data_IF_828277431716
#
_entry.id   IF_828277431716
#
_cell.length_a   1.000
_cell.length_b   1.000
_cell.length_c   1.000
_cell.angle_alpha   90.00
_cell.angle_beta   90.00
_cell.angle_gamma   90.00
#
_symmetry.space_group_name_H-M   'P 1'
#
loop_
_entity.id
_entity.type
_entity.pdbx_description
1 polymer ?
#
# COMPACT_ATOMS: atom_id res chain seq x y z
N UNK A 1 20.54 9.24 70.74
CA UNK A 1 20.97 9.94 69.65
C UNK A 1 20.79 9.66 67.87
N UNK A 2 19.99 8.36 67.80
CA UNK A 2 19.35 7.99 66.45
C UNK A 2 18.54 8.64 65.69
N UNK A 3 17.45 9.07 67.02
CA UNK A 3 16.24 9.23 66.72
C UNK A 3 15.98 10.96 66.52
N UNK A 4 17.46 11.50 66.98
CA UNK A 4 17.50 12.72 66.79
C UNK A 4 17.92 13.03 65.52
N UNK A 5 18.72 12.41 64.76
CA UNK A 5 19.27 12.25 63.49
C UNK A 5 18.53 11.99 62.30
N UNK A 6 17.23 11.55 62.55
CA UNK A 6 15.98 10.90 61.94
C UNK A 6 15.28 12.47 61.54
N UNK A 7 14.98 13.36 62.69
CA UNK A 7 14.04 14.25 63.36
C UNK A 7 14.98 15.54 62.35
N UNK A 8 15.67 15.49 61.90
CA UNK A 8 16.87 16.72 61.58
C UNK A 8 17.64 16.29 60.47
N UNK A 9 17.04 15.35 59.54
CA UNK A 9 17.26 14.94 58.55
C UNK A 9 16.83 16.19 57.17
N UNK A 10 17.17 16.30 56.45
CA UNK A 10 16.66 16.66 55.09
C UNK A 10 15.30 15.25 54.78
N UNK A 11 16.06 14.40 54.51
CA UNK A 11 14.35 13.72 54.37
C UNK A 11 13.62 13.41 55.82
N UNK A 12 13.75 13.62 56.41
CA UNK A 12 12.67 14.19 57.48
C UNK A 12 11.10 13.55 56.56
N UNK A 13 9.87 12.91 57.07
CA UNK A 13 9.31 13.21 56.39
C UNK A 13 7.91 14.35 56.37
N UNK A 14 8.66 15.73 57.14
CA UNK A 14 7.70 16.53 57.00
C UNK A 14 8.38 17.39 55.95
N UNK A 15 9.50 17.16 55.40
CA UNK A 15 10.13 17.58 53.97
C UNK A 15 9.80 17.04 52.78
N UNK A 16 8.85 16.26 52.73
CA UNK A 16 8.75 15.23 51.58
C UNK A 16 8.33 15.93 50.48
N UNK A 17 7.54 16.79 51.01
CA UNK A 17 6.84 17.64 49.80
C UNK A 17 8.00 18.54 48.87
N UNK A 18 8.63 18.76 49.64
CA UNK A 18 10.07 19.21 49.04
C UNK A 18 11.09 19.14 48.18
N UNK A 19 11.07 17.27 49.07
CA UNK A 19 11.99 16.85 47.98
C UNK A 19 11.54 16.17 47.19
N UNK A 20 10.13 16.09 47.00
CA UNK A 20 9.39 15.45 45.73
C UNK A 20 9.70 16.82 44.82
N UNK A 21 9.36 17.80 44.81
CA UNK A 21 9.30 18.83 43.68
C UNK A 21 10.53 18.80 43.29
N UNK A 22 11.55 18.63 43.86
CA UNK A 22 12.99 18.86 43.37
C UNK A 22 13.46 17.40 42.68
N UNK A 23 13.02 16.31 43.15
CA UNK A 23 13.40 15.11 42.44
C UNK A 23 11.99 15.62 41.08
N UNK A 24 11.40 15.89 40.91
CA UNK A 24 10.57 16.16 40.04
C UNK A 24 11.93 17.04 39.00
N UNK A 25 11.87 18.26 39.76
CA UNK A 25 12.16 18.91 38.80
C UNK A 25 13.74 18.36 38.04
N UNK A 26 14.46 17.63 38.88
CA UNK A 26 15.52 16.94 38.26
C UNK A 26 15.23 15.66 37.47
N UNK A 27 13.78 15.40 36.95
CA UNK A 27 13.36 14.37 36.29
C UNK A 27 13.34 14.89 34.95
N UNK A 28 12.89 15.93 35.18
CA UNK A 28 12.36 17.14 33.58
C UNK A 28 14.23 17.42 33.13
N UNK A 29 14.67 18.00 34.34
CA UNK A 29 15.91 18.37 33.85
C UNK A 29 16.89 18.11 35.02
N UNK A 30 18.35 17.66 34.58
CA UNK A 30 18.90 17.43 36.03
C UNK A 30 19.78 18.76 36.54
N UNK A 31 19.74 19.26 34.98
CA UNK A 31 20.51 21.11 35.39
C UNK A 31 19.57 21.74 36.62
N UNK A 32 19.05 21.61 36.43
CA UNK A 32 17.87 22.38 37.32
C UNK A 32 18.27 22.72 38.62
N UNK A 33 18.41 21.33 39.63
CA UNK A 33 18.65 21.39 40.66
C UNK A 33 20.10 21.47 41.35
N UNK A 34 20.43 22.04 42.51
CA UNK A 34 21.52 22.10 42.80
C UNK A 34 22.72 20.54 43.18
N UNK A 35 23.53 21.32 43.02
CA UNK A 35 24.90 19.81 42.57
C UNK A 35 24.75 18.94 43.66
N UNK A 36 24.32 18.91 44.86
CA UNK A 36 24.20 17.93 45.77
C UNK A 36 23.39 17.01 45.52
N UNK A 37 21.81 17.88 45.31
CA UNK A 37 20.92 16.51 45.20
C UNK A 37 20.99 16.34 43.90
N UNK A 38 21.84 17.28 43.05
CA UNK A 38 22.22 15.84 41.74
C UNK A 38 22.75 14.42 42.08
N UNK A 39 24.01 14.54 42.68
CA UNK A 39 24.57 13.45 42.80
C UNK A 39 23.92 12.52 43.39
N UNK A 40 22.78 13.14 45.11
CA UNK A 40 22.29 12.36 45.18
C UNK A 40 20.84 11.71 44.99
N UNK A 41 20.28 12.18 43.68
CA UNK A 41 19.51 11.56 42.56
C UNK A 41 20.16 10.77 41.50
N UNK A 42 21.05 10.43 41.14
CA UNK A 42 21.77 10.18 40.13
C UNK A 42 22.38 8.60 41.05
N UNK A 43 22.82 8.83 42.77
CA UNK A 43 22.88 7.50 42.99
C UNK A 43 21.85 6.92 43.24
N UNK A 44 20.33 7.80 43.52
CA UNK A 44 19.40 6.90 43.32
C UNK A 44 18.90 6.12 42.13
N UNK A 45 18.80 6.63 41.03
CA UNK A 45 18.55 5.71 39.98
C UNK A 45 19.39 4.21 39.67
N UNK A 46 20.43 4.03 40.25
CA UNK A 46 21.40 2.99 40.38
C UNK A 46 20.35 2.14 41.09
N UNK A 47 19.52 2.38 41.96
CA UNK A 47 18.83 1.12 42.91
C UNK A 47 17.80 0.60 41.89
N UNK A 48 17.95 -0.46 42.22
CA UNK A 48 16.66 -1.14 41.92
C UNK A 48 15.10 -0.78 42.23
N UNK A 49 14.20 -0.89 41.07
CA UNK A 49 13.00 -0.28 41.74
C UNK A 49 12.01 -1.24 42.77
N UNK A 50 11.78 -0.85 43.58
CA UNK A 50 10.82 -1.79 44.62
C UNK A 50 9.72 -2.59 44.38
N UNK A 51 9.06 -2.16 43.01
CA UNK A 51 8.29 -3.13 42.12
C UNK A 51 9.45 -4.50 41.28
N UNK A 52 10.92 -4.14 41.36
CA UNK A 52 11.51 -5.14 40.18
C UNK A 52 11.48 -4.52 38.78
N UNK A 53 10.82 -3.62 38.56
CA UNK A 53 10.78 -3.20 37.08
C UNK A 53 12.27 -1.89 36.97
N UNK A 54 12.47 -1.86 35.60
CA UNK A 54 13.70 -1.27 35.04
C UNK A 54 12.95 -0.02 34.52
N UNK A 55 11.89 0.42 34.61
CA UNK A 55 10.90 2.12 34.07
C UNK A 55 12.11 2.94 35.33
N UNK A 56 11.94 4.12 33.88
CA UNK A 56 12.36 5.12 34.44
C UNK A 56 11.36 6.09 35.22
N UNK A 57 12.00 6.70 36.60
CA UNK A 57 10.77 7.13 37.12
C UNK A 57 9.85 8.62 36.04
N UNK A 58 8.82 8.62 36.52
CA UNK A 58 8.25 9.81 35.89
C UNK A 58 7.49 10.77 36.57
N UNK A 59 7.50 11.99 36.21
CA UNK A 59 6.78 13.34 37.33
C UNK A 59 5.35 13.13 37.13
N UNK A 60 5.15 12.96 38.79
CA UNK A 60 3.70 12.92 38.86
C UNK A 60 2.97 13.94 39.07
N UNK A 61 3.42 15.04 39.23
CA UNK A 61 3.15 16.62 39.36
C UNK A 61 1.69 16.45 38.09
N UNK A 62 2.61 15.75 36.78
CA UNK A 62 1.84 16.45 35.67
C UNK A 62 0.80 15.43 35.98
N UNK A 63 0.95 13.64 36.30
CA UNK A 63 -0.45 13.18 36.32
C UNK A 63 -1.53 13.28 38.00
N UNK A 64 -0.95 14.29 38.60
CA UNK A 64 -1.83 14.24 39.89
C UNK A 64 -2.66 15.73 38.68
N UNK A 65 -1.60 16.86 38.37
CA UNK A 65 -2.56 17.50 37.89
C UNK A 65 -3.46 17.75 36.71
N UNK A 66 -3.19 16.57 35.93
CA UNK A 66 -4.18 15.92 35.16
C UNK A 66 -4.98 14.79 35.62
N UNK A 67 -5.53 14.53 36.99
CA UNK A 67 -6.43 14.14 37.39
C UNK A 67 -7.40 15.35 38.61
N UNK A 68 -6.59 16.04 39.10
CA UNK A 68 -7.59 17.27 40.03
C UNK A 68 -7.92 18.01 38.92
N UNK A 69 -7.32 18.15 37.32
CA UNK A 69 -8.64 18.98 36.29
C UNK A 69 -9.73 17.85 35.98
N UNK A 70 -9.67 16.18 35.87
CA UNK A 70 -10.35 15.61 35.60
C UNK A 70 -11.67 15.83 36.92
N UNK A 71 -10.74 16.00 38.17
CA UNK A 71 -11.95 16.05 39.06
C UNK A 71 -12.89 17.18 39.19
N UNK A 72 -12.32 18.33 38.80
CA UNK A 72 -12.97 19.39 38.64
C UNK A 72 -13.84 19.29 37.48
N UNK A 73 -13.74 18.55 36.31
CA UNK A 73 -14.86 18.63 35.14
C UNK A 73 -16.23 17.80 35.82
N UNK A 74 -15.92 16.93 36.97
CA UNK A 74 -17.65 16.37 37.25
C UNK A 74 -17.13 14.85 36.86
N UNK A 75 -18.52 13.69 37.15
CA UNK A 75 -18.77 12.49 36.50
C UNK A 75 -18.85 13.15 35.22
N UNK A 76 -18.39 11.97 34.31
CA UNK A 76 -18.63 11.71 32.87
C UNK A 76 -20.12 12.25 32.24
N UNK A 77 -20.45 13.81 31.69
CA UNK A 77 -21.11 13.52 30.94
C UNK A 77 -21.38 13.10 29.86
N UNK A 78 -22.30 12.57 29.46
CA UNK A 78 -22.81 12.31 27.61
C UNK A 78 -22.87 13.66 27.18
N UNK A 79 -21.66 14.31 26.76
CA UNK A 79 -22.28 15.94 25.92
C UNK A 79 -22.66 15.62 24.44
N UNK A 80 -24.07 15.83 25.27
CA UNK A 80 -24.86 16.54 23.77
C UNK A 80 -24.57 17.67 23.48
N UNK A 81 -24.43 17.69 22.23
CA UNK A 81 -23.82 18.82 21.30
C UNK A 81 -24.12 20.25 21.96
N UNK A 82 -22.74 21.00 22.63
CA UNK A 82 -22.99 22.29 23.08
C UNK A 82 -22.35 23.42 21.77
N UNK A 83 -23.34 24.53 21.60
CA UNK A 83 -22.76 25.45 20.88
C UNK A 83 -21.20 25.90 21.25
N UNK A 84 -20.64 24.72 21.82
CA UNK A 84 -18.94 25.20 21.88
C UNK A 84 -18.15 25.26 20.23
N UNK A 85 -17.69 26.48 20.23
CA UNK A 85 -17.03 26.96 19.08
C UNK A 85 -16.08 26.17 18.37
N UNK A 86 -15.11 25.65 19.67
CA UNK A 86 -13.84 25.24 19.42
C UNK A 86 -13.96 23.40 19.13
N UNK A 87 -15.40 22.33 19.74
CA UNK A 87 -15.81 21.85 19.66
C UNK A 87 -16.42 21.95 17.80
N UNK A 88 -16.84 23.13 17.80
CA UNK A 88 -17.38 23.02 16.15
C UNK A 88 -16.46 22.71 14.95
N UNK A 89 -14.98 23.75 15.51
CA UNK A 89 -13.75 23.74 14.71
C UNK A 89 -13.04 22.73 14.76
N UNK A 90 -13.21 21.62 15.55
CA UNK A 90 -12.61 20.21 15.52
C UNK A 90 -13.20 19.11 14.96
N UNK A 91 -14.44 19.26 14.77
CA UNK A 91 -15.71 18.86 14.18
C UNK A 91 -14.77 18.60 12.38
N UNK A 92 -15.16 20.05 11.87
CA UNK A 92 -14.59 20.45 10.63
C UNK A 92 -13.36 20.07 10.04
N UNK A 93 -12.01 20.24 11.75
CA UNK A 93 -10.77 19.48 11.11
C UNK A 93 -10.95 18.28 11.29
N UNK A 94 -11.50 17.38 11.37
CA UNK A 94 -11.83 15.67 11.45
C UNK A 94 -12.07 15.35 10.23
N UNK A 95 -13.62 16.48 9.78
CA UNK A 95 -13.87 15.98 8.39
C UNK A 95 -12.66 16.55 7.01
N UNK A 96 -11.49 17.41 7.20
CA UNK A 96 -10.49 17.19 6.29
C UNK A 96 -9.67 17.19 6.64
N UNK A 97 -9.64 16.15 7.41
CA UNK A 97 -8.20 15.17 7.96
C UNK A 97 -8.76 13.59 7.49
N UNK A 98 -9.88 13.27 7.99
CA UNK A 98 -10.46 12.08 6.60
C UNK A 98 -10.34 12.78 5.01
N UNK A 99 -10.59 13.64 4.62
CA UNK A 99 -10.43 13.69 3.48
C UNK A 99 -8.60 14.13 2.90
N UNK A 100 -7.78 14.42 3.47
CA UNK A 100 -6.64 14.43 3.74
C UNK A 100 -6.04 12.89 3.44
N UNK A 101 -6.35 11.86 4.13
CA UNK A 101 -5.84 10.32 3.87
C UNK A 101 -6.24 10.04 2.83
N UNK A 102 -7.42 10.34 2.37
CA UNK A 102 -8.20 9.62 1.33
C UNK A 102 -7.51 10.06 -0.15
N UNK A 103 -6.97 11.64 0.10
CA UNK A 103 -6.35 11.93 -0.96
C UNK A 103 -4.47 11.83 -1.02
N UNK A 104 -3.96 12.04 0.16
CA UNK A 104 -2.26 12.10 0.55
C UNK A 104 -1.81 10.62 1.24
N UNK A 105 -2.75 9.75 1.88
CA UNK A 105 -2.53 8.59 1.82
C UNK A 105 -1.42 7.78 1.59
N UNK A 106 -1.68 7.90 0.03
CA UNK A 106 -0.70 7.32 -1.03
C UNK A 106 0.94 7.39 -0.95
N UNK A 107 0.96 8.73 -0.34
CA UNK A 107 2.33 9.22 -0.26
C UNK A 107 2.90 9.20 0.74
N UNK A 108 1.95 8.67 1.38
CA UNK A 108 2.68 8.13 3.42
C UNK A 108 2.83 6.60 3.11
N UNK A 109 2.16 5.86 2.31
CA UNK A 109 1.97 4.37 2.44
C UNK A 109 3.71 3.64 2.14
N UNK A 110 3.57 2.75 2.55
CA UNK A 110 4.90 1.48 3.04
C UNK A 110 4.21 0.83 1.62
N UNK A 111 4.74 1.26 0.54
CA UNK A 111 5.08 0.62 -0.92
C UNK A 111 6.54 0.50 -1.39
N UNK A 112 7.68 0.99 -0.71
CA UNK A 112 9.37 0.47 -1.13
C UNK A 112 9.44 -0.74 -0.52
N UNK A 113 9.38 -2.19 -1.01
CA UNK A 113 9.85 -3.38 -0.02
C UNK A 113 11.02 -2.94 0.29
N UNK A 114 12.37 -1.91 -0.79
CA UNK A 114 13.32 -2.14 -0.30
C UNK A 114 13.96 -0.87 1.07
N UNK A 115 12.52 -0.14 1.37
CA UNK A 115 12.64 0.79 1.90
C UNK A 115 13.68 2.30 2.05
N UNK A 116 13.74 2.59 0.52
CA UNK A 116 15.45 3.57 0.31
C UNK A 116 14.62 4.81 0.77
N UNK A 117 13.66 5.19 0.78
CA UNK A 117 13.43 6.53 0.64
C UNK A 117 12.60 6.99 1.98
N UNK A 118 13.13 7.70 2.41
CA UNK A 118 12.44 8.13 3.74
C UNK A 118 10.45 8.52 3.51
N UNK A 119 9.78 8.28 4.56
CA UNK A 119 8.26 9.16 4.31
C UNK A 119 8.26 10.53 4.32
N UNK A 120 8.14 11.69 3.08
CA UNK A 120 7.60 12.46 3.33
C UNK A 120 7.09 12.92 4.45
N UNK A 121 6.97 13.83 5.25
CA UNK A 121 6.58 15.01 6.23
C UNK A 121 5.26 15.36 5.39
N UNK A 122 4.47 15.09 5.99
CA UNK A 122 2.53 15.48 5.31
C UNK A 122 1.97 16.12 6.27
N UNK A 123 2.45 17.60 6.25
CA UNK A 123 1.58 18.06 7.75
C UNK A 123 -0.14 17.94 7.78
N UNK A 124 -0.46 17.86 6.34
CA UNK A 124 -2.13 17.56 6.68
C UNK A 124 -2.36 16.13 6.85
N UNK A 125 -1.34 15.02 7.50
CA UNK A 125 -1.91 13.97 7.77
C UNK A 125 -1.94 13.89 9.35
N UNK A 126 -1.12 15.35 9.73
CA UNK A 126 -0.37 14.78 11.03
C UNK A 126 -1.98 15.85 12.13
N UNK A 127 -2.26 14.85 13.02
CA UNK A 127 -3.72 15.89 13.88
C UNK A 127 -3.25 17.28 14.21
N UNK A 128 -1.64 17.55 14.72
CA UNK A 128 -1.34 19.14 15.37
C UNK A 128 -1.44 20.04 13.98
N UNK A 129 -1.10 19.53 12.72
CA UNK A 129 -1.56 20.53 11.61
C UNK A 129 -2.81 21.27 11.73
N UNK A 130 -4.36 20.54 12.38
CA UNK A 130 -5.43 20.93 13.20
C UNK A 130 -5.47 21.33 13.90
N UNK A 131 -4.99 21.95 14.46
CA UNK A 131 -4.83 22.03 16.49
C UNK A 131 -5.33 21.07 16.97
N UNK A 132 -5.00 19.69 16.87
CA UNK A 132 -5.45 18.77 17.83
C UNK A 132 -4.41 18.50 19.07
N UNK A 133 -4.22 18.24 20.08
CA UNK A 133 -3.46 17.94 20.71
C UNK A 133 -3.72 16.72 21.47
N UNK A 134 -2.72 15.93 22.52
CA UNK A 134 -2.89 14.77 23.07
C UNK A 134 -4.49 14.67 23.89
N UNK A 135 -4.64 15.57 24.44
CA UNK A 135 -6.00 15.86 25.57
C UNK A 135 -7.06 15.36 24.28
N UNK A 136 -7.15 15.58 23.46
CA UNK A 136 -8.21 15.73 22.15
C UNK A 136 -8.46 14.37 21.43
N UNK A 137 -6.97 13.22 21.46
CA UNK A 137 -7.45 11.86 21.14
C UNK A 137 -8.41 11.22 21.10
N UNK A 138 -9.08 11.38 22.88
CA UNK A 138 -10.19 10.21 23.57
C UNK A 138 -11.65 11.09 22.84
N UNK A 139 -11.75 12.34 22.42
CA UNK A 139 -12.78 12.73 21.71
C UNK A 139 -13.14 12.21 20.72
N UNK A 140 -14.36 11.84 20.76
CA UNK A 140 -15.11 10.72 20.29
C UNK A 140 -15.89 11.96 18.96
N UNK A 141 -15.63 11.79 17.59
CA UNK A 141 -16.53 12.42 16.83
C UNK A 141 -17.29 11.86 15.97
N UNK A 142 -18.79 12.27 15.07
CA UNK A 142 -19.37 11.28 13.70
C UNK A 142 -18.25 11.50 12.67
N UNK A 143 -18.18 10.06 12.45
CA UNK A 143 -17.64 10.04 11.07
C UNK A 143 -18.69 8.90 10.35
N UNK A 144 -20.17 8.87 10.58
CA UNK A 144 -21.17 8.37 9.21
C UNK A 144 -20.45 8.52 8.22
N UNK A 145 -19.95 9.40 7.40
CA UNK A 145 -19.51 9.81 6.22
C UNK A 145 -18.24 8.83 5.61
N UNK A 146 -17.96 7.62 6.25
CA UNK A 146 -16.98 6.52 6.07
C UNK A 146 -17.93 5.39 6.37
N UNK A 147 -17.40 4.45 5.88
CA UNK A 147 -17.72 2.78 5.60
C UNK A 147 -16.52 2.10 6.17
N UNK A 148 -16.19 2.66 7.26
CA UNK A 148 -15.31 1.89 8.15
C UNK A 148 -16.09 0.77 9.41
N UNK A 149 -17.60 1.05 9.59
CA UNK A 149 -18.82 0.31 10.42
C UNK A 149 -19.01 1.20 11.23
N UNK A 150 -18.41 1.90 12.35
CA UNK A 150 -19.18 2.86 13.51
C UNK A 150 -19.44 3.44 12.87
N UNK A 151 -20.53 4.46 13.29
CA UNK A 151 -21.36 6.10 13.14
C UNK A 151 -20.26 7.28 14.25
N UNK A 152 -19.72 6.30 14.64
CA UNK A 152 -18.69 7.23 15.68
C UNK A 152 -17.53 6.71 16.06
N UNK A 153 -16.57 7.16 16.59
CA UNK A 153 -14.76 6.66 16.99
C UNK A 153 -14.09 8.05 17.97
N UNK A 154 -13.38 7.26 18.69
CA UNK A 154 -12.09 8.28 19.09
C UNK A 154 -11.45 8.91 18.19
N UNK A 155 -10.59 9.72 18.18
CA UNK A 155 -9.70 10.83 16.86
C UNK A 155 -8.49 9.74 16.94
N UNK A 156 -8.30 8.89 17.82
CA UNK A 156 -7.26 7.99 18.53
C UNK A 156 -7.93 6.79 17.38
N UNK A 157 -8.51 6.28 17.21
CA UNK A 157 -9.16 5.23 16.56
C UNK A 157 -9.73 5.72 15.17
N UNK A 158 -9.86 6.91 15.02
CA UNK A 158 -10.28 7.62 13.39
C UNK A 158 -9.06 7.34 12.72
N UNK A 159 -8.25 8.03 13.56
CA UNK A 159 -5.97 7.71 13.13
C UNK A 159 -5.34 6.62 12.65
N UNK A 160 -6.27 5.28 13.29
CA UNK A 160 -5.81 4.11 13.42
C UNK A 160 -6.41 3.96 11.83
N UNK A 161 -8.19 4.13 12.32
CA UNK A 161 -8.81 3.52 10.97
C UNK A 161 -8.24 3.95 9.61
N UNK A 162 -7.64 5.24 9.57
CA UNK A 162 -7.31 5.78 8.48
C UNK A 162 -6.12 5.03 7.67
N UNK A 163 -4.95 5.36 9.02
CA UNK A 163 -3.60 4.72 8.80
C UNK A 163 -3.70 3.62 8.20
N UNK A 164 -4.60 2.76 8.65
CA UNK A 164 -4.54 1.26 8.30
C UNK A 164 -5.39 0.85 6.48
N UNK A 165 -5.81 2.03 6.54
CA UNK A 165 -6.85 2.02 4.82
C UNK A 165 -5.90 2.37 3.96
N UNK A 166 -5.24 3.72 4.26
CA UNK A 166 -4.56 4.35 2.45
C UNK A 166 -3.26 4.76 3.22
N UNK A 167 -2.53 4.15 4.52
CA UNK A 167 -1.04 4.07 4.86
C UNK A 167 -0.35 3.01 4.61
N UNK A 168 -0.53 1.66 4.71
CA UNK A 168 -0.06 0.43 4.52
C UNK A 168 0.73 0.03 3.71
N UNK A 169 0.80 -1.21 3.20
CA UNK A 169 0.85 -1.52 1.72
C UNK A 169 0.28 -1.67 0.20
N UNK A 170 -0.74 -0.70 0.67
CA UNK A 170 -1.87 -0.41 -0.10
C UNK A 170 -1.87 1.81 -0.43
N UNK A 171 -1.12 2.17 -0.87
CA UNK A 171 -1.63 3.33 -1.47
C UNK A 171 -2.69 3.77 -2.62
N UNK A 172 -3.94 4.19 -2.09
CA UNK A 172 -4.83 4.31 -3.22
C UNK A 172 -4.65 5.57 -4.21
N UNK A 173 -4.78 5.98 -5.24
CA UNK A 173 -5.27 7.28 -5.60
C UNK A 173 -6.14 7.10 -6.50
N UNK A 174 -7.26 7.86 -6.07
CA UNK A 174 -8.60 8.04 -6.61
C UNK A 174 -9.55 8.64 -6.58
N UNK A 175 -9.26 9.87 -5.28
CA UNK A 175 -9.99 11.39 -5.26
C UNK A 175 -9.82 12.39 -6.48
N UNK A 176 -9.15 12.06 -7.34
CA UNK A 176 -9.11 13.02 -8.75
C UNK A 176 -10.25 12.29 -10.00
N UNK A 177 -10.78 11.59 -9.94
CA UNK A 177 -12.08 11.01 -10.20
C UNK A 177 -13.36 12.00 -10.47
N UNK A 178 -13.54 12.22 -11.47
CA UNK A 178 -14.95 13.10 -11.67
C UNK A 178 -16.48 12.54 -11.29
N UNK A 179 -16.66 11.34 -11.06
CA UNK A 179 -17.92 10.73 -10.95
C UNK A 179 -17.93 10.40 -9.47
N UNK A 180 -18.64 11.21 -8.45
CA UNK A 180 -18.96 11.21 -7.24
C UNK A 180 -19.19 9.20 -6.70
N UNK A 181 -20.34 8.29 -7.87
CA UNK A 181 -20.61 6.98 -7.53
C UNK A 181 -19.28 6.11 -7.63
N UNK A 182 -18.29 6.34 -8.46
CA UNK A 182 -17.56 5.63 -8.10
C UNK A 182 -16.18 5.93 -7.09
N UNK A 183 -16.15 7.07 -6.62
CA UNK A 183 -15.49 7.81 -5.32
C UNK A 183 -15.48 7.12 -4.50
N UNK A 184 -17.19 7.03 -4.35
CA UNK A 184 -17.83 6.40 -3.33
C UNK A 184 -17.41 4.61 -3.76
N UNK A 185 -17.55 3.99 -4.72
CA UNK A 185 -17.50 2.71 -4.66
C UNK A 185 -16.10 2.02 -3.94
N UNK A 186 -15.42 2.88 -4.42
CA UNK A 186 -13.62 3.05 -3.98
C UNK A 186 -13.39 3.15 -2.33
N UNK A 187 -14.20 3.74 -2.07
CA UNK A 187 -13.78 4.54 -0.67
C UNK A 187 -15.00 3.06 0.00
N UNK A 188 -16.07 2.60 -0.05
CA UNK A 188 -16.95 1.51 1.15
C UNK A 188 -15.86 0.18 0.50
N UNK A 189 -15.18 -0.27 -1.04
CA UNK A 189 -14.31 -1.28 -0.82
C UNK A 189 -13.47 -0.95 -0.05
N UNK A 190 -12.22 -0.01 -0.09
CA UNK A 190 -11.00 0.01 1.14
C UNK A 190 -11.21 0.04 2.30
N UNK A 191 -12.08 1.06 2.72
CA UNK A 191 -12.20 1.41 4.12
C UNK A 191 -13.29 0.24 4.69
N UNK A 192 -14.31 -0.23 4.35
CA UNK A 192 -14.97 -1.80 4.72
C UNK A 192 -13.92 -3.20 5.50
N UNK A 193 -13.15 -2.60 4.97
CA UNK A 193 -12.24 -4.10 5.02
C UNK A 193 -10.48 -3.38 5.57
N UNK A 194 -10.28 -1.76 5.55
CA UNK A 194 -9.13 -1.46 5.92
C UNK A 194 -8.16 -1.65 4.95
N UNK A 195 -8.57 -1.85 4.13
CA UNK A 195 -7.60 -2.48 2.93
C UNK A 195 -6.82 -3.56 2.94
N UNK A 196 -7.52 -4.43 4.16
CA UNK A 196 -6.50 -5.73 4.68
C UNK A 196 -7.41 -6.45 4.45
N UNK A 197 -7.98 -7.30 3.38
CA UNK A 197 -8.66 -8.55 3.07
C UNK A 197 -8.19 -9.62 4.31
N UNK A 198 -9.13 -10.31 4.29
CA UNK A 198 -9.11 -11.85 5.39
C UNK A 198 -9.08 -13.04 4.38
N UNK A 199 -7.70 -13.98 4.12
CA UNK A 199 -8.43 -14.84 3.24
C UNK A 199 -8.47 -15.94 3.97
N UNK A 200 -8.80 -17.36 3.95
CA UNK A 200 -9.02 -18.46 4.33
C UNK A 200 -7.47 -19.03 4.20
N UNK A 201 -7.15 -20.11 4.86
CA UNK A 201 -6.12 -20.63 5.01
C UNK A 201 -5.55 -21.79 3.62
N UNK A 202 -6.56 -22.16 2.64
CA UNK A 202 -6.48 -22.74 1.46
C UNK A 202 -5.80 -21.76 0.39
N UNK A 203 -6.62 -20.46 0.66
CA UNK A 203 -6.28 -19.03 -0.56
C UNK A 203 -4.86 -18.71 0.26
N UNK A 204 -4.65 -18.83 1.07
CA UNK A 204 -3.12 -18.12 1.53
C UNK A 204 -1.88 -19.30 0.72
N UNK A 205 -2.29 -20.83 0.94
CA UNK A 205 -1.42 -21.92 0.87
C UNK A 205 -1.13 -21.49 -0.95
N UNK A 206 -2.75 -21.62 -1.32
CA UNK A 206 -2.85 -21.08 -3.16
C UNK A 206 -1.41 -20.16 -3.45
N UNK A 207 -1.77 -18.74 -2.66
CA UNK A 207 -0.86 -17.45 -3.23
C UNK A 207 0.60 -18.17 -2.47
N UNK A 208 0.45 -18.71 -1.79
CA UNK A 208 2.39 -19.00 -1.80
C UNK A 208 2.85 -19.64 -2.70
N UNK A 209 2.13 -20.83 -2.89
CA UNK A 209 1.96 -21.85 -3.90
C UNK A 209 2.54 -21.44 -5.29
N UNK A 210 1.39 -20.30 -5.81
CA UNK A 210 2.03 -19.19 -6.73
C UNK A 210 3.24 -18.38 -6.86
N UNK A 211 3.40 -17.82 -5.64
CA UNK A 211 4.65 -17.78 -5.11
C UNK A 211 6.19 -18.34 -5.39
N UNK A 212 5.66 -19.50 -4.90
CA UNK A 212 7.10 -20.61 -4.76
C UNK A 212 6.99 -21.10 -6.10
N UNK A 213 5.85 -21.13 -6.91
CA UNK A 213 6.33 -21.88 -8.78
C UNK A 213 7.08 -20.76 -8.90
N UNK A 214 6.32 -19.28 -8.63
CA UNK A 214 7.34 -17.96 -9.47
C UNK A 214 8.73 -17.91 -9.41
N UNK A 215 9.14 -18.15 -8.30
CA UNK A 215 10.87 -17.82 -7.36
C UNK A 215 11.47 -19.22 -8.33
N UNK A 216 10.89 -20.36 -8.15
CA UNK A 216 11.30 -22.22 -8.53
C UNK A 216 12.11 -22.29 -10.48
N UNK A 217 10.73 -21.62 -10.54
CA UNK A 217 11.41 -21.37 -12.04
C UNK A 217 12.39 -20.84 -12.08
N UNK A 218 12.48 -19.24 -11.68
CA UNK A 218 13.87 -18.32 -12.30
C UNK A 218 15.39 -19.27 -11.40
N UNK A 219 14.73 -19.61 -10.41
CA UNK A 219 16.31 -20.33 -9.54
C UNK A 219 16.81 -21.29 -10.47
N UNK A 220 15.59 -22.26 -11.13
CA UNK A 220 15.75 -23.26 -11.98
C UNK A 220 17.05 -23.00 -13.24
N UNK A 221 16.11 -21.88 -13.99
CA UNK A 221 16.66 -21.44 -14.96
C UNK A 221 18.16 -20.48 -14.96
N UNK A 222 17.99 -19.76 -13.77
CA UNK A 222 19.52 -19.23 -13.49
C UNK A 222 20.61 -20.34 -13.70
N UNK A 223 20.03 -21.31 -12.79
CA UNK A 223 21.06 -22.61 -12.25
C UNK A 223 21.52 -23.16 -13.73
N UNK A 224 20.79 -23.71 -14.65
CA UNK A 224 20.92 -24.38 -15.82
C UNK A 224 21.27 -23.68 -16.66
N UNK A 225 21.02 -22.06 -16.84
CA UNK A 225 21.26 -21.66 -18.23
C UNK A 225 21.72 -20.39 -17.93
N UNK A 226 23.32 -20.40 -17.36
CA UNK A 226 23.94 -19.37 -17.02
C UNK A 226 24.27 -18.54 -18.15
N UNK A 227 24.25 -17.16 -17.88
CA UNK A 227 24.41 -16.02 -18.56
C UNK A 227 23.53 -16.25 -19.71
N UNK A 228 22.72 -16.96 -20.42
CA UNK A 228 21.22 -16.53 -21.16
C UNK A 228 20.61 -15.47 -20.63
N UNK A 229 20.07 -14.09 -20.98
CA UNK A 229 19.18 -13.65 -21.07
C UNK A 229 17.56 -13.88 -20.96
N UNK A 230 17.29 -13.67 -19.78
CA UNK A 230 16.29 -14.53 -19.63
C UNK A 230 14.81 -13.64 -18.69
N UNK A 231 15.36 -12.17 -18.80
CA UNK A 231 14.63 -11.03 -18.30
C UNK A 231 13.67 -11.47 -17.04
N UNK A 232 14.58 -11.91 -15.69
CA UNK A 232 13.97 -12.43 -14.70
C UNK A 232 12.63 -12.19 -14.12
N UNK A 233 12.09 -12.28 -13.46
CA UNK A 233 10.84 -11.60 -12.32
C UNK A 233 11.37 -11.79 -10.83
N UNK A 234 12.56 -12.11 -11.04
CA UNK A 234 12.95 -12.21 -9.58
C UNK A 234 13.26 -10.61 -8.47
N UNK A 235 12.53 -10.65 -7.42
CA UNK A 235 12.03 -9.47 -7.24
C UNK A 235 10.43 -8.58 -7.29
N UNK A 236 9.61 -9.56 -8.62
CA UNK A 236 8.32 -9.28 -8.68
C UNK A 236 7.89 -10.33 -8.70
N UNK A 237 7.95 -11.61 -8.08
CA UNK A 237 7.01 -12.94 -8.07
C UNK A 237 5.58 -12.75 -7.79
N UNK A 238 5.39 -11.64 -7.02
CA UNK A 238 3.77 -11.12 -6.73
C UNK A 238 3.04 -10.94 -7.56
N UNK A 239 3.48 -10.73 -9.20
CA UNK A 239 3.00 -10.72 -10.32
C UNK A 239 2.28 -11.30 -10.39
N UNK A 240 2.74 -13.19 -9.92
CA UNK A 240 2.04 -14.27 -10.65
C UNK A 240 1.18 -14.61 -9.80
N UNK A 241 1.01 -14.07 -8.68
CA UNK A 241 0.24 -14.64 -7.78
C UNK A 241 -1.31 -13.48 -8.29
N UNK A 242 -1.05 -12.05 -8.30
CA UNK A 242 -1.82 -11.17 -8.57
C UNK A 242 -2.24 -11.50 -9.59
N UNK A 243 -2.03 -11.75 -10.67
CA UNK A 243 -2.65 -12.27 -12.27
C UNK A 243 -3.27 -13.84 -12.11
N UNK A 244 -2.70 -14.37 -11.71
CA UNK A 244 -3.58 -16.08 -11.21
C UNK A 244 -4.98 -15.29 -10.73
N UNK A 245 -5.03 -14.24 -9.60
CA UNK A 245 -6.29 -13.92 -8.85
C UNK A 245 -6.92 -13.24 -9.79
N UNK A 246 -6.21 -12.15 -10.63
CA UNK A 246 -7.31 -11.78 -11.18
C UNK A 246 -7.87 -12.61 -12.52
N UNK A 247 -7.28 -13.74 -13.08
CA UNK A 247 -8.05 -14.51 -13.98
C UNK A 247 -8.53 -15.21 -13.08
N UNK A 248 -8.88 -16.10 -12.24
CA UNK A 248 -10.08 -16.56 -11.31
C UNK A 248 -11.01 -15.90 -11.45
N UNK A 249 -10.74 -14.51 -10.94
CA UNK A 249 -12.07 -13.28 -10.50
C UNK A 249 -12.40 -13.21 -11.93
N UNK A 250 -12.17 -13.04 -12.57
CA UNK A 250 -12.33 -12.58 -14.43
C UNK A 250 -13.33 -13.90 -15.16
N UNK A 251 -12.53 -14.83 -14.93
CA UNK A 251 -13.64 -16.03 -14.92
C UNK A 251 -14.72 -16.18 -14.06
N UNK A 252 -14.89 -16.22 -12.63
CA UNK A 252 -15.84 -16.01 -11.88
C UNK A 252 -16.95 -14.78 -12.15
N UNK A 253 -16.46 -13.54 -13.25
CA UNK A 253 -17.53 -12.95 -13.59
C UNK A 253 -17.82 -12.69 -14.85
N UNK A 254 -17.53 -14.30 -15.59
CA UNK A 254 -18.16 -14.61 -16.33
C UNK A 254 -17.42 -13.96 -17.91
N UNK A 255 -16.09 -13.31 -17.55
CA UNK A 255 -15.33 -13.36 -18.59
C UNK A 255 -14.84 -14.78 -19.48
N UNK A 256 -14.98 -14.90 -21.06
CA UNK A 256 -14.84 -15.91 -21.89
C UNK A 256 -13.28 -15.41 -22.23
N UNK A 257 -12.52 -14.65 -22.71
CA UNK A 257 -11.38 -14.63 -23.37
C UNK A 257 -10.53 -13.61 -22.66
N UNK A 258 -9.52 -13.42 -22.22
CA UNK A 258 -8.33 -12.67 -21.94
C UNK A 258 -7.23 -12.62 -22.56
N UNK A 259 -7.16 -11.64 -22.89
CA UNK A 259 -5.61 -10.75 -24.19
C UNK A 259 -4.61 -9.69 -23.27
N UNK A 260 -3.32 -10.38 -23.05
CA UNK A 260 -1.99 -9.67 -22.17
C UNK A 260 -1.35 -9.57 -23.28
N UNK A 261 -0.99 -8.50 -23.06
CA UNK A 261 0.12 -7.41 -23.50
C UNK A 261 0.85 -7.04 -23.05
N UNK A 262 2.51 -7.59 -23.00
CA UNK A 262 3.54 -8.14 -21.78
C UNK A 262 4.96 -7.61 -22.54
N UNK A 263 5.68 -6.68 -21.90
CA UNK A 263 6.59 -6.55 -21.69
C UNK A 263 7.55 -7.90 -21.47
N UNK A 264 9.26 -8.13 -21.84
CA UNK A 264 9.96 -8.62 -21.64
C UNK A 264 9.92 -9.54 -20.39
N UNK A 265 9.95 -8.60 -18.90
CA UNK A 265 10.21 -8.92 -17.84
C UNK A 265 9.04 -10.08 -17.14
N UNK A 266 9.99 -10.91 -16.55
CA UNK A 266 8.92 -12.12 -15.81
C UNK A 266 7.90 -13.32 -17.31
N UNK A 267 8.47 -12.67 -18.36
CA UNK A 267 7.09 -12.94 -19.77
C UNK A 267 7.63 -14.75 -19.75
N UNK A 268 8.84 -15.33 -19.27
CA UNK A 268 8.87 -16.87 -19.53
C UNK A 268 7.97 -17.10 -18.11
N UNK A 269 8.11 -16.54 -17.08
CA UNK A 269 7.29 -17.20 -15.54
C UNK A 269 5.59 -16.94 -16.18
N UNK A 270 5.22 -16.16 -16.85
CA UNK A 270 4.02 -15.83 -17.27
C UNK A 270 3.34 -16.68 -18.43
N UNK A 271 3.90 -17.57 -19.00
CA UNK A 271 4.34 -18.68 -20.09
C UNK A 271 4.06 -20.13 -19.31
N UNK A 272 5.18 -19.96 -18.31
CA UNK A 272 4.65 -21.41 -17.65
C UNK A 272 3.95 -21.20 -16.87
N UNK A 273 3.97 -20.33 -15.85
CA UNK A 273 2.90 -20.76 -14.93
C UNK A 273 2.02 -20.11 -14.62
N UNK A 274 1.25 -19.46 -15.62
CA UNK A 274 0.01 -18.46 -16.10
C UNK A 274 -0.52 -19.44 -17.14
N UNK A 275 -0.08 -19.41 -18.50
CA UNK A 275 -0.50 -19.84 -19.95
C UNK A 275 -0.38 -21.50 -19.79
N UNK A 276 0.61 -22.22 -19.17
CA UNK A 276 0.41 -23.45 -19.19
C UNK A 276 1.38 -24.39 -19.84
N UNK A 277 2.46 -22.76 -20.60
CA UNK A 277 3.48 -23.83 -21.32
C UNK A 277 4.23 -24.54 -21.11
N UNK A 278 4.54 -26.08 -21.92
CA UNK A 278 4.98 -26.79 -21.19
C UNK A 278 6.53 -26.78 -20.99
N UNK A 279 7.09 -26.48 -19.45
CA UNK A 279 8.32 -26.57 -19.25
C UNK A 279 9.35 -27.08 -20.05
N UNK A 280 9.17 -28.30 -20.18
CA UNK A 280 10.19 -28.94 -21.40
C UNK A 280 10.24 -27.66 -22.77
N UNK A 281 8.95 -28.06 -23.17
CA UNK A 281 8.97 -26.87 -24.70
C UNK A 281 9.68 -25.90 -24.29
N UNK A 282 9.25 -25.28 -23.55
CA UNK A 282 10.68 -23.87 -22.60
C UNK A 282 12.07 -24.18 -22.78
N UNK A 283 12.13 -25.48 -22.25
CA UNK A 283 13.77 -25.78 -22.22
C UNK A 283 14.58 -25.68 -23.18
N UNK A 284 13.30 -26.72 -24.31
CA UNK A 284 14.28 -26.95 -25.69
C UNK A 284 14.30 -25.86 -27.07
N UNK A 285 14.00 -24.13 -26.42
CA UNK A 285 13.96 -23.44 -26.94
C UNK A 285 15.48 -22.61 -26.41
N UNK A 286 15.85 -23.17 -25.09
CA UNK A 286 16.77 -22.81 -24.33
C UNK A 286 18.31 -23.36 -24.65
N UNK A 287 17.69 -24.68 -25.30
CA UNK A 287 19.10 -25.83 -26.23
C UNK A 287 19.27 -25.45 -27.45
N UNK A 288 18.00 -24.98 -28.10
CA UNK A 288 18.35 -24.38 -29.27
C UNK A 288 17.69 -25.23 -30.55
N UNK A 289 16.53 -25.85 -29.88
CA UNK A 289 16.10 -27.02 -30.61
C UNK A 289 14.12 -26.33 -30.61
N UNK A 290 14.02 -25.70 -32.11
CA UNK A 290 12.44 -24.87 -31.85
C UNK A 290 12.34 -26.50 -33.24
N UNK A 291 10.82 -26.22 -33.25
CA UNK A 291 9.65 -27.05 -33.46
C UNK A 291 9.19 -26.65 -34.81
N UNK A 292 9.54 -25.25 -35.28
CA UNK A 292 8.83 -24.74 -36.13
C UNK A 292 9.98 -24.14 -37.63
N UNK A 293 9.14 -25.04 -38.92
CA UNK A 293 10.30 -24.41 -40.18
C UNK A 293 9.81 -22.94 -40.35
N UNK A 294 9.66 -21.90 -39.49
CA UNK A 294 9.09 -21.01 -39.99
C UNK A 294 10.54 -20.17 -40.57
N UNK A 295 10.63 -19.32 -41.60
CA UNK A 295 11.78 -18.89 -42.54
C UNK A 295 12.89 -18.15 -41.44
N UNK A 296 12.14 -17.12 -40.47
CA UNK A 296 12.80 -15.70 -39.71
C UNK A 296 12.83 -15.54 -38.17
N UNK A 297 12.40 -16.86 -37.52
CA UNK A 297 11.46 -17.05 -35.76
C UNK A 297 12.63 -15.62 -35.09
N UNK A 298 11.33 -15.51 -34.04
CA UNK A 298 11.87 -14.26 -33.53
C UNK A 298 12.51 -15.05 -31.37
N UNK A 299 13.05 -14.27 -30.80
CA UNK A 299 13.43 -14.79 -29.71
C UNK A 299 12.64 -15.13 -28.68
N UNK A 300 12.63 -16.28 -27.75
CA UNK A 300 11.81 -16.70 -26.94
C UNK A 300 10.59 -15.93 -26.37
N UNK A 301 11.30 -15.16 -25.56
CA UNK A 301 10.82 -13.62 -25.09
C UNK A 301 9.94 -12.96 -26.01
N UNK A 302 9.62 -13.03 -27.49
CA UNK A 302 8.39 -12.28 -28.10
C UNK A 302 7.20 -12.98 -28.70
N UNK A 303 8.03 -14.76 -28.29
CA UNK A 303 6.30 -15.46 -28.73
C UNK A 303 5.28 -15.42 -27.78
N UNK A 304 4.22 -15.67 -28.55
CA UNK A 304 3.07 -15.53 -28.17
C UNK A 304 2.75 -17.00 -27.56
N UNK A 305 1.09 -16.86 -27.25
CA UNK A 305 1.19 -18.77 -26.64
C UNK A 305 -0.36 -18.36 -26.62
N UNK A 306 -1.57 -19.37 -26.37
CA UNK A 306 -2.99 -19.22 -26.35
C UNK A 306 -3.30 -21.13 -25.47
N UNK A 307 -3.72 -20.75 -24.36
CA UNK A 307 -4.60 -22.09 -23.85
C UNK A 307 -5.71 -21.42 -22.79
N UNK A 308 -6.41 -22.78 -22.38
CA UNK A 308 -7.86 -22.55 -21.80
C UNK A 308 -7.33 -22.61 -20.38
N UNK A 309 -7.90 -22.03 -19.36
CA UNK A 309 -7.57 -21.95 -17.52
C UNK A 309 -8.47 -22.27 -16.67
N UNK A 310 -8.66 -23.59 -16.27
CA UNK A 310 -10.01 -23.54 -15.67
C UNK A 310 -10.23 -22.45 -14.89
N UNK A 311 -11.43 -22.04 -14.29
CA UNK A 311 -11.92 -20.63 -13.32
C UNK A 311 -12.97 -21.67 -12.43
N UNK A 312 -13.31 -21.21 -11.85
CA UNK A 312 -14.70 -21.30 -10.66
C UNK A 312 -15.89 -21.00 -11.42
N UNK A 313 -15.58 -19.94 -12.26
CA UNK A 313 -17.10 -19.77 -13.64
C UNK A 313 -17.04 -20.37 -14.70
N UNK A 314 -15.78 -21.33 -15.06
CA UNK A 314 -16.11 -21.95 -15.94
C UNK A 314 -14.59 -21.86 -16.97
N UNK A 315 -14.27 -22.79 -17.83
CA UNK A 315 -12.50 -22.32 -18.92
C UNK A 315 -12.77 -20.71 -19.31
N UNK A 316 -11.71 -19.98 -19.05
CA UNK A 316 -11.18 -19.05 -19.78
C UNK A 316 -9.97 -19.26 -20.56
N UNK A 317 -10.26 -18.68 -21.95
CA UNK A 317 -9.30 -18.43 -23.03
C UNK A 317 -8.44 -17.46 -22.84
N UNK A 318 -7.01 -17.70 -22.40
CA UNK A 318 -5.97 -17.00 -22.44
C UNK A 318 -5.12 -16.72 -24.08
N UNK A 319 -4.89 -15.61 -23.61
CA UNK A 319 -3.97 -15.20 -25.62
C UNK A 319 -3.13 -13.88 -24.89
N UNK A 320 -1.70 -14.34 -24.94
CA UNK A 320 -0.76 -13.81 -24.52
C UNK A 320 0.18 -13.29 -26.02
N UNK A 321 -0.13 -12.20 -26.47
CA UNK A 321 0.57 -11.35 -27.79
C UNK A 321 1.88 -11.53 -27.60
N UNK A 322 2.15 -11.83 -29.18
CA UNK A 322 3.39 -11.83 -29.61
C UNK A 322 3.51 -10.36 -29.96
N UNK A 323 5.18 -9.72 -29.42
CA UNK A 323 5.68 -8.00 -29.40
C UNK A 323 7.26 -8.22 -29.95
N UNK A 324 7.69 -7.22 -30.28
CA UNK A 324 8.90 -6.91 -30.90
C UNK A 324 9.78 -6.39 -29.50
N UNK A 325 10.50 -6.27 -29.63
CA UNK A 325 12.01 -5.40 -28.21
C UNK A 325 11.19 -3.86 -27.86
N UNK A 326 10.41 -3.35 -29.46
CA UNK A 326 10.13 -1.69 -28.44
C UNK A 326 8.80 -2.22 -27.82
N UNK A 327 9.31 -0.92 -27.01
CA UNK A 327 8.25 -1.45 -25.26
C UNK A 327 6.94 -0.75 -25.49
N UNK A 328 5.59 -0.99 -25.14
CA UNK A 328 4.48 -0.50 -24.90
C UNK A 328 3.55 -0.44 -26.49
N UNK A 329 4.58 -0.90 -27.56
CA UNK A 329 3.86 -0.68 -29.01
C UNK A 329 2.96 -1.82 -28.88
N UNK A 330 2.65 -3.39 -28.28
CA UNK A 330 1.64 -4.10 -28.24
C UNK A 330 0.52 -3.75 -27.84
N UNK A 331 0.50 -2.42 -26.63
CA UNK A 331 -0.57 -2.30 -26.11
C UNK A 331 -1.86 -1.97 -26.94
N UNK A 332 -1.96 -1.38 -28.36
CA UNK A 332 -2.66 -0.89 -28.78
C UNK A 332 -3.35 -1.92 -29.77
N UNK A 333 -2.26 -3.11 -29.82
CA UNK A 333 -2.90 -4.29 -30.71
C UNK A 333 -3.71 -4.97 -29.83
N UNK A 334 -3.40 -5.10 -28.61
CA UNK A 334 -3.84 -6.00 -27.90
C UNK A 334 -5.49 -5.46 -27.70
N UNK A 335 -5.77 -4.07 -27.64
CA UNK A 335 -7.02 -3.17 -27.96
C UNK A 335 -7.53 -3.73 -28.92
N UNK A 336 -7.09 -3.49 -29.99
CA UNK A 336 -7.27 -3.97 -31.03
C UNK A 336 -7.65 -5.18 -31.85
N UNK A 337 -7.04 -6.42 -30.96
CA UNK A 337 -7.31 -7.81 -30.57
C UNK A 337 -8.68 -8.10 -30.07
N UNK A 338 -8.41 -7.14 -28.75
CA UNK A 338 -9.76 -7.63 -27.77
C UNK A 338 -10.80 -7.03 -28.43
N UNK A 339 -11.41 -5.80 -29.02
CA UNK A 339 -12.07 -5.28 -29.97
C UNK A 339 -12.45 -6.16 -31.10
N UNK A 340 -11.86 -6.70 -31.69
CA UNK A 340 -12.44 -7.67 -32.85
C UNK A 340 -12.92 -9.16 -32.15
N UNK A 341 -12.46 -9.66 -31.08
CA UNK A 341 -12.61 -10.43 -30.17
C UNK A 341 -14.55 -10.15 -29.23
N UNK A 342 -14.69 -8.85 -28.89
CA UNK A 342 -16.07 -8.43 -28.64
C UNK A 342 -16.75 -8.40 -29.69
N UNK A 343 -16.43 -7.68 -31.02
CA UNK A 343 -17.42 -7.45 -31.77
C UNK A 343 -17.79 -9.53 -32.36
N UNK A 344 -16.58 -10.42 -32.44
CA UNK A 344 -16.99 -11.72 -32.80
C UNK A 344 -18.01 -11.77 -31.87
N UNK A 345 -18.15 -11.75 -30.75
CA UNK A 345 -18.76 -12.63 -30.04
C UNK A 345 -20.23 -11.33 -29.61
N UNK A 346 -20.79 -10.37 -29.97
CA UNK A 346 -21.23 -9.72 -29.59
C UNK A 346 -21.45 -8.95 -28.51
N UNK A 347 -20.51 -9.02 -27.64
CA UNK A 347 -19.77 -8.01 -26.93
C UNK A 347 -19.76 -6.48 -26.85
N UNK A 348 -20.97 -5.68 -26.59
CA UNK A 348 -21.02 -4.42 -27.01
C UNK A 348 -20.76 -3.74 -25.88
N UNK A 349 -20.26 -4.30 -24.97
CA UNK A 349 -20.38 -3.05 -23.32
C UNK A 349 -18.97 -3.73 -23.11
N UNK A 350 -18.01 -4.73 -23.13
CA UNK A 350 -16.97 -5.33 -22.84
C UNK A 350 -16.88 -6.22 -21.65
N UNK A 351 -17.58 -6.87 -21.60
CA UNK A 351 -18.41 -7.90 -20.49
C UNK A 351 -17.85 -9.24 -20.35
N UNK A 352 -17.00 -10.06 -21.64
CA UNK A 352 -16.85 -11.18 -21.67
C UNK A 352 -15.18 -11.29 -22.54
N UNK A 353 -15.20 -10.29 -22.63
CA UNK A 353 -13.38 -9.99 -23.45
C UNK A 353 -12.53 -8.89 -22.44
N UNK A 354 -11.47 -9.62 -21.54
CA UNK A 354 -10.77 -8.72 -21.02
C UNK A 354 -9.45 -8.46 -21.48
N UNK A 355 -9.01 -7.44 -21.70
CA UNK A 355 -7.75 -6.83 -22.06
C UNK A 355 -6.90 -6.36 -20.18
N UNK A 356 -5.49 -7.46 -20.33
CA UNK A 356 -4.63 -7.14 -20.06
C UNK A 356 -3.22 -6.99 -19.94
N UNK A 357 -2.81 -5.46 -19.70
CA UNK A 357 -1.50 -5.14 -20.23
C UNK A 357 -0.60 -4.80 -18.93
N UNK A 358 0.63 -5.01 -19.21
CA UNK A 358 1.78 -5.56 -18.34
C UNK A 358 2.85 -4.51 -18.55
N UNK A 359 3.23 -3.45 -17.91
CA UNK A 359 4.18 -2.58 -18.37
C UNK A 359 5.71 -2.59 -17.48
N UNK A 360 6.44 -1.95 -17.98
CA UNK A 360 7.78 -1.69 -16.93
C UNK A 360 7.38 -0.19 -16.85
N UNK A 361 7.86 0.59 -15.39
CA UNK A 361 7.88 1.80 -14.54
C UNK A 361 8.79 2.93 -15.69
N UNK A 362 9.86 2.71 -16.19
CA UNK A 362 10.25 3.51 -17.44
C UNK A 362 9.46 3.65 -18.33
N UNK A 363 9.44 2.70 -18.76
CA UNK A 363 8.49 2.47 -20.35
C UNK A 363 7.48 3.56 -19.98
N UNK A 364 6.43 2.79 -19.10
CA UNK A 364 5.10 3.58 -18.96
C UNK A 364 5.22 4.84 -18.63
N UNK A 365 5.57 5.54 -18.13
CA UNK A 365 6.45 7.02 -17.93
C UNK A 365 6.76 7.96 -19.30
N UNK A 366 7.08 6.88 -20.16
CA UNK A 366 8.20 7.48 -21.18
C UNK A 366 7.70 7.10 -22.74
N UNK A 367 6.86 6.34 -22.51
CA UNK A 367 6.49 6.22 -24.37
C UNK A 367 5.49 6.85 -24.65
N UNK A 368 5.03 7.48 -25.55
CA UNK A 368 4.12 8.22 -25.77
C UNK A 368 2.90 7.18 -26.21
N UNK A 369 2.93 6.44 -26.81
CA UNK A 369 1.73 4.96 -26.64
C UNK A 369 0.99 4.83 -26.05
N UNK A 370 1.70 4.47 -24.84
CA UNK A 370 0.55 4.67 -23.69
C UNK A 370 -0.08 5.81 -23.65
N UNK A 371 -0.02 6.92 -23.46
CA UNK A 371 -1.12 8.18 -23.47
C UNK A 371 -1.98 8.19 -24.71
N UNK A 372 -1.88 7.85 -25.91
CA UNK A 372 -2.20 7.38 -27.00
C UNK A 372 -3.10 6.29 -26.93
N UNK A 373 -3.06 5.28 -26.47
CA UNK A 373 -3.88 4.12 -26.21
C UNK A 373 -4.60 4.46 -24.88
N UNK A 374 -4.58 5.15 -23.97
CA UNK A 374 -5.17 5.12 -22.77
C UNK A 374 -6.37 6.22 -23.22
N UNK A 375 -6.14 7.01 -24.18
CA UNK A 375 -7.21 8.05 -24.89
C UNK A 375 -8.06 7.36 -26.03
N UNK A 376 -7.93 6.14 -26.01
CA UNK A 376 -8.89 5.56 -26.64
C UNK A 376 -9.89 4.64 -25.69
N UNK A 377 -9.67 4.60 -24.77
CA UNK A 377 -10.57 3.56 -23.67
C UNK A 377 -11.62 3.73 -23.41
N UNK A 378 -12.28 5.39 -23.90
CA UNK A 378 -13.62 5.57 -23.80
C UNK A 378 -14.06 5.90 -25.04
N UNK A 379 -13.63 5.56 -26.31
CA UNK A 379 -14.00 6.05 -26.96
C UNK A 379 -14.59 4.93 -28.16
N UNK A 380 -15.86 4.98 -28.83
CA UNK A 380 -17.27 4.30 -29.25
C UNK A 380 -16.45 3.18 -30.37
N UNK A 381 -15.36 3.87 -31.12
CA UNK A 381 -14.64 2.95 -32.12
C UNK A 381 -13.78 2.13 -31.51
N UNK A 382 -13.09 1.93 -30.24
CA UNK A 382 -11.37 1.76 -29.87
C UNK A 382 -12.23 1.43 -28.39
N UNK A 383 -12.96 1.87 -27.74
CA UNK A 383 -12.84 1.70 -26.49
C UNK A 383 -13.39 0.09 -26.05
N UNK A 384 -12.97 -0.56 -25.41
CA UNK A 384 -12.88 -2.23 -25.00
C UNK A 384 -13.41 -2.52 -23.59
N UNK A 385 -14.17 -1.62 -22.47
CA UNK A 385 -15.03 -1.34 -21.34
C UNK A 385 -14.02 -1.44 -20.47
N UNK A 386 -12.47 -1.34 -20.49
CA UNK A 386 -11.65 -1.21 -19.55
C UNK A 386 -11.07 -2.16 -19.54
N UNK A 387 -9.47 -1.93 -19.78
CA UNK A 387 -8.10 -2.19 -19.36
C UNK A 387 -7.32 -2.56 -17.79
N UNK A 388 -7.34 -4.06 -17.30
CA UNK A 388 -6.36 -4.32 -16.77
C UNK A 388 -4.79 -3.89 -16.74
N UNK A 389 -4.42 -2.69 -16.11
CA UNK A 389 -3.17 -2.25 -16.07
C UNK A 389 -2.04 -2.49 -15.36
N UNK A 390 -1.20 -3.56 -15.55
CA UNK A 390 -0.02 -3.88 -14.29
C UNK A 390 0.97 -3.23 -14.54
N UNK A 391 1.67 -2.41 -13.47
CA UNK A 391 3.17 -1.99 -13.51
C UNK A 391 4.22 -2.44 -12.67
N UNK A 392 5.11 -3.12 -13.09
CA UNK A 392 6.13 -4.00 -12.61
C UNK A 392 6.92 -3.02 -12.27
N UNK A 393 7.08 -2.12 -11.21
CA UNK A 393 7.89 -1.11 -11.06
C UNK A 393 8.79 -1.63 -9.97
N UNK A 394 9.51 -1.82 -10.49
CA UNK A 394 11.21 -2.63 -9.69
C UNK A 394 12.03 -1.27 -9.41
N UNK A 395 11.64 0.13 -9.62
CA UNK A 395 12.31 1.10 -9.52
C UNK A 395 13.66 1.08 -10.18
N UNK A 396 13.57 0.64 -11.54
CA UNK A 396 15.08 1.19 -12.25
C UNK A 396 14.19 0.95 -13.65
N UNK A 397 14.98 1.56 -14.33
CA UNK A 397 14.96 1.40 -16.43
C UNK A 397 16.18 1.62 -16.58
N UNK A 398 16.49 -0.15 -16.43
CA UNK A 398 18.03 -0.62 -17.10
C UNK A 398 18.83 -0.27 -16.25
N UNK A 399 20.06 0.97 -16.47
CA UNK A 399 20.62 1.50 -15.91
C UNK A 399 19.99 3.23 -15.01
N UNK A 400 19.14 3.41 -15.37
CA UNK A 400 18.46 5.00 -14.79
C UNK A 400 17.77 4.60 -14.02
N UNK A 401 18.16 4.56 -12.29
CA UNK A 401 17.42 4.46 -11.15
C UNK A 401 17.11 6.11 -10.90
N UNK A 402 17.38 6.62 -10.78
CA UNK A 402 16.75 8.56 -10.63
C UNK A 402 15.93 8.25 -11.03
N UNK A 403 14.55 9.23 -10.36
CA UNK A 403 13.17 9.27 -10.99
C UNK A 403 13.39 10.63 -11.44
N UNK A 404 14.25 11.46 -11.76
CA UNK A 404 14.55 12.40 -12.04
C UNK A 404 14.80 13.09 -13.49
N UNK A 405 15.51 11.42 -13.87
CA UNK A 405 15.76 11.26 -15.00
C UNK A 405 14.76 10.38 -16.23
N UNK A 406 13.96 9.74 -15.04
CA UNK A 406 13.36 8.79 -15.94
C UNK A 406 12.03 9.53 -16.04
N UNK A 407 11.54 10.09 -15.19
CA UNK A 407 9.94 10.76 -15.23
C UNK A 407 9.97 12.58 -14.66
N UNK A 408 8.77 13.47 -15.02
CA UNK A 408 8.41 14.45 -14.24
C UNK A 408 7.18 14.25 -13.06
N UNK A 409 7.04 13.12 -13.01
CA UNK A 409 5.77 13.02 -12.23
C UNK A 409 6.35 12.16 -10.98
N UNK A 410 5.36 12.16 -9.56
CA UNK A 410 6.00 11.52 -8.76
C UNK A 410 5.55 9.95 -8.73
N UNK A 411 4.49 9.32 -9.39
CA UNK A 411 4.58 8.34 -9.79
C UNK A 411 4.48 7.62 -11.42
N UNK A 412 5.21 6.57 -11.86
CA UNK A 412 5.47 6.08 -13.37
C UNK A 412 3.57 5.96 -13.35
N UNK A 413 3.20 6.02 -12.89
CA UNK A 413 1.77 6.16 -13.32
C UNK A 413 0.59 7.13 -13.36
N UNK A 414 1.00 8.01 -13.28
CA UNK A 414 0.33 9.28 -13.18
C UNK A 414 -0.01 9.58 -15.07
N UNK A 415 0.47 9.09 -15.65
CA UNK A 415 -0.32 9.14 -17.02
C UNK A 415 -0.95 9.19 -16.86
N UNK A 416 -2.23 7.72 -16.38
CA UNK A 416 -3.87 7.13 -16.32
C UNK A 416 -4.74 8.50 -15.63
N UNK A 417 -4.26 9.29 -14.97
CA UNK A 417 -4.82 10.45 -14.51
C UNK A 417 -5.65 11.38 -15.58
N UNK A 418 -5.48 11.27 -16.34
CA UNK A 418 -5.94 11.75 -17.62
C UNK A 418 -6.96 11.11 -18.38
N UNK A 419 -7.16 10.41 -18.02
CA UNK A 419 -8.51 9.34 -18.34
C UNK A 419 -9.05 9.26 -16.70
N UNK A 420 -8.65 10.01 -15.57
CA UNK A 420 -9.21 9.49 -14.01
C UNK A 420 -9.55 7.80 -13.88
N UNK A 421 -8.48 6.98 -14.53
CA UNK A 421 -8.46 5.66 -13.73
C UNK A 421 -8.26 5.35 -12.40
N UNK A 422 -8.26 4.79 -11.68
CA UNK A 422 -7.80 4.72 -10.29
C UNK A 422 -6.88 4.33 -10.23
N UNK A 423 -5.32 4.40 -8.79
CA UNK A 423 -4.81 3.96 -9.36
C UNK A 423 -4.35 3.43 -8.00
N UNK A 424 -4.11 1.70 -7.98
CA UNK A 424 -3.52 0.86 -6.39
C UNK A 424 -1.63 0.60 -6.58
N UNK A 425 -1.21 1.65 -5.52
CA UNK A 425 -0.20 1.08 -5.20
C UNK A 425 0.00 -0.16 -4.41
N UNK A 426 1.00 -0.88 -4.41
CA UNK A 426 0.97 -2.56 -3.76
C UNK A 426 2.43 -3.10 -3.72
N UNK A 427 3.07 -3.17 -2.65
CA UNK A 427 4.23 -3.43 -1.93
C UNK A 427 3.98 -4.67 -2.28
#
# INVERSE_FOLDING_TARGET
>A
MMQQYTANSYLFGGNAPYVEELYEAYLDNPGSVPDNWRAYFDSMQNVPAVDGSNKPDVVHSSVIASFAERAKAGPIRVVTASTDPDMGRKRVAVTQLIAAYRYLGSQWANLDPLQRQERPTIPELDPSFYGFTDADMDIVFNISNTYFGPETASLRDLLNLLRDTYCRSIGAEFMYIGDPAEKRWLQEKLESIRSTPSFTAEKKAHILERLTAAEGLERYLHTKYVGAKRYSLEGSESFIASIDETIQRAGEKGVQEIVIGMAHRGRLNVLVNTLGKSPQELFEEFEGKHGDDLPSGDVKYHQGFSSDISSAGGPVHLSLAFNPSHLEIVNPVVEGSVKARMERRGDKEGAQVLPILVHGDAAFAGQGVVMETLNLAQTRGYGTGGTMHTVTNNQIGFTTSDPRDARSTLYCSDVVKMIEAPVLHVN
#
